data_IF_388948906554
#
_entry.id   IF_388948906554
#
_cell.length_a   1.000
_cell.length_b   1.000
_cell.length_c   1.000
_cell.angle_alpha   90.00
_cell.angle_beta   90.00
_cell.angle_gamma   90.00
#
_symmetry.space_group_name_H-M   'P 1'
#
loop_
_entity.id
_entity.type
_entity.pdbx_description
1 polymer ?
#
# COMPACT_ATOMS: atom_id res chain seq x y z
N UNK A 1 -12.77 -0.59 19.75
CA UNK A 1 -12.18 -1.78 20.29
C UNK A 1 -11.16 -1.04 21.43
N UNK A 2 -10.64 -0.53 22.72
CA UNK A 2 -10.31 0.37 23.74
C UNK A 2 -8.85 -0.32 22.87
N UNK A 3 -7.60 0.72 23.15
CA UNK A 3 -6.01 0.96 22.79
C UNK A 3 -5.28 -0.57 23.87
N UNK A 4 -6.11 -0.29 25.00
CA UNK A 4 -4.78 -1.38 25.87
C UNK A 4 -5.57 -2.83 25.28
N UNK A 5 -6.72 -3.06 24.95
CA UNK A 5 -7.43 -4.57 24.22
C UNK A 5 -6.29 -4.63 23.14
N UNK A 6 -6.36 -3.34 22.39
CA UNK A 6 -5.70 -3.71 21.34
C UNK A 6 -4.08 -3.78 21.56
N UNK A 7 -3.56 -3.28 22.23
CA UNK A 7 -1.59 -3.68 22.56
C UNK A 7 -2.08 -4.90 22.92
N UNK A 8 -2.66 -5.53 23.68
CA UNK A 8 -2.69 -6.99 24.33
C UNK A 8 -3.05 -7.83 23.12
N UNK A 9 -3.84 -7.80 22.42
CA UNK A 9 -4.49 -8.76 20.94
C UNK A 9 -2.97 -9.06 20.53
N UNK A 10 -2.37 -7.48 19.86
CA UNK A 10 -1.09 -7.74 19.12
C UNK A 10 0.23 -8.53 20.35
N UNK A 11 0.54 -8.02 20.83
CA UNK A 11 1.74 -8.66 22.04
C UNK A 11 1.40 -9.88 22.03
N UNK A 12 -0.06 -10.30 22.79
CA UNK A 12 0.36 -11.49 22.94
C UNK A 12 -0.10 -12.84 21.84
N UNK A 13 -0.49 -11.81 20.37
CA UNK A 13 -0.63 -12.90 19.35
C UNK A 13 0.67 -13.72 19.02
N UNK A 14 0.90 -15.06 18.97
CA UNK A 14 1.80 -16.01 18.62
C UNK A 14 1.92 -16.28 16.67
N UNK A 15 0.66 -15.84 16.33
CA UNK A 15 0.73 -15.75 14.53
C UNK A 15 0.74 -14.08 14.00
N UNK A 16 0.93 -13.64 13.11
CA UNK A 16 0.88 -12.46 12.65
C UNK A 16 -0.50 -11.88 12.48
N UNK A 17 -0.40 -10.79 13.00
CA UNK A 17 -2.16 -10.17 13.35
C UNK A 17 -2.31 -8.97 11.83
N UNK A 18 -3.28 -9.37 10.97
CA UNK A 18 -4.05 -8.35 9.84
C UNK A 18 -5.21 -7.35 10.86
N UNK A 19 -5.27 -6.11 10.88
CA UNK A 19 -5.96 -5.06 11.37
C UNK A 19 -6.46 -4.27 10.58
N UNK A 20 -7.60 -4.07 10.20
CA UNK A 20 -8.23 -3.42 8.74
C UNK A 20 -9.31 -2.40 9.84
N UNK A 21 -9.07 -1.11 9.75
CA UNK A 21 -9.60 0.29 9.91
C UNK A 21 -11.23 0.38 9.20
N UNK A 22 -12.33 0.03 9.64
CA UNK A 22 -13.29 0.67 8.38
C UNK A 22 -14.35 1.22 8.77
N UNK A 23 -14.85 1.64 8.01
CA UNK A 23 -16.91 2.15 8.80
C UNK A 23 -17.72 2.10 7.86
N UNK A 24 -18.79 1.89 8.63
CA UNK A 24 -19.99 1.74 7.30
C UNK A 24 -20.21 2.55 6.35
N UNK A 25 -19.98 3.58 6.51
CA UNK A 25 -20.15 4.92 5.13
C UNK A 25 -18.76 4.76 4.74
N UNK A 26 -17.71 3.77 4.62
CA UNK A 26 -16.72 3.95 3.54
C UNK A 26 -17.28 3.28 2.46
N UNK A 27 -17.38 3.53 1.58
CA UNK A 27 -17.35 2.40 0.27
C UNK A 27 -16.17 2.14 0.12
N UNK A 28 -14.89 2.15 -0.16
CA UNK A 28 -13.68 1.33 -0.56
C UNK A 28 -14.47 -0.37 0.50
N UNK A 29 -14.40 0.26 1.73
CA UNK A 29 -14.22 -0.31 2.79
C UNK A 29 -15.39 -1.06 2.97
N UNK A 30 -16.50 -0.96 1.72
CA UNK A 30 -17.60 -2.45 1.61
C UNK A 30 -17.60 -3.04 0.47
N UNK A 31 -16.27 -2.82 -0.73
CA UNK A 31 -16.17 -2.74 -1.57
C UNK A 31 -14.87 -4.23 -1.23
N UNK A 32 -14.11 -3.83 -0.25
CA UNK A 32 -12.77 -4.89 0.06
C UNK A 32 -13.53 -5.59 1.14
N UNK A 33 -14.76 -5.60 2.11
CA UNK A 33 -14.93 -6.38 2.87
C UNK A 33 -15.42 -8.02 2.79
N UNK A 34 -16.16 -8.47 1.06
CA UNK A 34 -16.18 -9.44 0.73
C UNK A 34 -15.07 -10.15 0.61
N UNK A 35 -13.92 -9.87 -0.08
CA UNK A 35 -12.58 -9.55 -0.87
C UNK A 35 -11.33 -10.07 0.73
N UNK A 36 -11.64 -9.44 1.80
CA UNK A 36 -10.72 -9.63 3.16
C UNK A 36 -11.42 -10.64 3.28
N UNK A 37 -12.75 -10.73 3.69
CA UNK A 37 -12.96 -12.11 4.12
C UNK A 37 -12.87 -13.38 4.11
N UNK A 38 -13.01 -13.65 1.75
CA UNK A 38 -12.08 -14.85 1.09
C UNK A 38 -10.86 -15.15 1.58
N UNK A 39 -9.90 -13.87 1.42
CA UNK A 39 -8.24 -14.06 1.93
C UNK A 39 -8.26 -14.15 3.50
N UNK A 40 -8.84 -13.71 4.59
CA UNK A 40 -8.66 -14.49 5.67
C UNK A 40 -9.07 -15.45 5.90
N UNK A 41 -10.03 -16.14 5.02
CA UNK A 41 -10.30 -17.70 5.40
C UNK A 41 -8.97 -18.26 5.11
N UNK A 42 -8.20 -18.04 3.51
CA UNK A 42 -7.32 -18.74 3.28
C UNK A 42 -5.99 -18.62 4.15
N UNK A 43 -5.92 -17.83 5.06
CA UNK A 43 -4.71 -17.88 6.30
C UNK A 43 -5.31 -18.10 7.41
N UNK A 44 -6.64 -18.73 7.32
CA UNK A 44 -6.94 -19.11 9.23
C UNK A 44 -6.24 -20.34 9.80
N UNK A 45 -5.92 -19.88 10.79
CA UNK A 45 -4.74 -20.58 11.60
C UNK A 45 -2.89 -19.86 11.83
N UNK A 46 -2.80 -19.62 10.39
CA UNK A 46 -1.74 -19.09 10.05
C UNK A 46 -1.27 -17.15 10.76
N UNK A 47 -2.50 -16.35 9.81
CA UNK A 47 -2.56 -15.06 10.31
C UNK A 47 -3.98 -14.77 10.60
N UNK A 48 -3.80 -14.25 12.03
CA UNK A 48 -5.00 -13.02 12.76
C UNK A 48 -5.80 -11.95 11.53
N UNK A 49 -6.87 -12.19 11.83
CA UNK A 49 -7.39 -11.08 10.98
C UNK A 49 -8.41 -10.29 11.91
N UNK A 50 -8.49 -9.43 11.92
CA UNK A 50 -9.01 -8.14 13.22
C UNK A 50 -9.68 -7.03 12.12
N UNK A 51 -11.17 -6.82 12.50
CA UNK A 51 -11.44 -5.47 12.11
C UNK A 51 -12.10 -4.69 12.92
N UNK A 52 -11.88 -3.33 12.74
CA UNK A 52 -12.15 -2.19 14.22
C UNK A 52 -12.66 -1.18 13.41
N UNK A 53 -13.99 -0.85 13.62
CA UNK A 53 -14.74 0.34 13.23
C UNK A 53 -13.94 1.26 13.97
N UNK A 54 -13.84 2.50 12.99
CA UNK A 54 -13.28 3.69 13.03
C UNK A 54 -13.93 5.03 13.70
N UNK A 55 -15.65 4.80 13.74
CA UNK A 55 -15.98 5.71 14.54
C UNK A 55 -16.59 5.15 15.80
N UNK A 56 -16.05 4.17 16.32
CA UNK A 56 -16.03 3.54 17.86
C UNK A 56 -14.50 3.56 18.42
N UNK A 57 -13.49 3.70 17.35
CA UNK A 57 -12.54 3.57 18.28
C UNK A 57 -11.29 4.53 17.95
N UNK A 58 -11.64 5.87 18.24
CA UNK A 58 -11.04 7.42 17.90
C UNK A 58 -10.28 7.32 18.75
N UNK A 59 -9.57 7.18 19.92
CA UNK A 59 -8.34 7.29 20.04
C UNK A 59 -7.23 5.89 19.95
N UNK A 60 -7.95 4.63 19.46
CA UNK A 60 -6.65 4.23 18.97
C UNK A 60 -6.27 4.80 17.41
N UNK A 61 -7.17 5.30 16.46
CA UNK A 61 -6.68 5.82 15.79
C UNK A 61 -6.14 6.82 15.66
N UNK A 62 -5.92 7.84 16.79
CA UNK A 62 -5.46 9.12 17.03
C UNK A 62 -3.75 8.48 17.90
N UNK A 63 -3.64 7.45 18.22
CA UNK A 63 -2.38 7.13 18.70
C UNK A 63 -1.59 6.04 17.57
N UNK A 64 -2.62 5.46 16.84
CA UNK A 64 -2.31 4.78 15.29
C UNK A 64 -1.48 6.01 14.30
N UNK A 65 -2.32 7.20 14.28
CA UNK A 65 -2.02 8.44 13.07
C UNK A 65 -2.74 7.89 12.13
N UNK A 66 -3.78 7.32 11.74
CA UNK A 66 -4.98 6.78 10.99
C UNK A 66 -5.93 7.99 10.67
N UNK A 67 -5.81 8.48 9.46
CA UNK A 67 -6.25 9.50 8.61
C UNK A 67 -7.34 8.82 7.87
N UNK A 68 -7.28 7.99 7.30
CA UNK A 68 -8.09 7.99 6.33
C UNK A 68 -8.54 6.60 6.44
N UNK A 69 -9.33 5.63 5.89
CA UNK A 69 -10.05 4.08 5.94
C UNK A 69 -9.98 3.92 4.62
N UNK A 70 -10.04 2.73 3.87
CA UNK A 70 -9.46 1.79 5.00
C UNK A 70 -8.42 1.46 5.25
N UNK A 71 -7.92 1.50 6.07
CA UNK A 71 -6.42 0.94 6.67
C UNK A 71 -6.10 -0.18 6.71
N UNK A 72 -5.16 -1.02 6.18
CA UNK A 72 -4.54 -2.22 7.43
C UNK A 72 -3.05 -2.16 7.87
N UNK A 73 -3.15 -2.72 9.05
CA UNK A 73 -1.54 -2.89 9.44
C UNK A 73 -1.19 -4.42 9.81
N UNK A 74 -0.29 -4.67 9.33
CA UNK A 74 0.53 -5.96 9.39
C UNK A 74 1.10 -5.73 10.82
N UNK A 75 0.86 -6.89 11.78
CA UNK A 75 1.76 -7.13 13.31
C UNK A 75 2.24 -8.24 13.23
N UNK A 76 3.38 -8.19 13.92
CA UNK A 76 4.32 -9.44 13.68
C UNK A 76 5.04 -9.58 14.87
N UNK A 77 4.91 -10.38 16.22
CA UNK A 77 5.49 -10.57 17.19
C UNK A 77 5.76 -9.50 18.28
N UNK A 78 4.50 -8.36 18.00
CA UNK A 78 3.93 -7.24 18.78
C UNK A 78 4.41 -5.84 17.79
N UNK A 79 5.21 -6.07 16.74
CA UNK A 79 5.89 -5.20 16.15
C UNK A 79 5.03 -4.80 14.99
N UNK A 80 4.90 -3.63 14.38
CA UNK A 80 4.72 -3.53 13.40
C UNK A 80 5.13 -3.43 11.94
N UNK A 81 5.03 -4.19 11.30
CA UNK A 81 5.88 -4.63 9.97
C UNK A 81 5.35 -4.13 9.00
N UNK A 82 3.85 -3.99 8.41
CA UNK A 82 3.34 -3.03 7.25
C UNK A 82 2.31 -2.25 7.79
N UNK A 83 2.47 -1.39 6.42
CA UNK A 83 1.21 -0.39 6.86
C UNK A 83 0.50 -0.51 5.26
N UNK A 84 -0.67 -0.54 4.75
CA UNK A 84 -1.19 0.08 3.79
C UNK A 84 -2.37 0.61 4.10
N UNK A 85 -2.48 1.84 2.61
CA UNK A 85 -3.79 2.65 3.22
C UNK A 85 -4.51 2.79 1.76
N UNK A 86 -5.70 2.80 2.07
CA UNK A 86 -6.75 2.84 0.63
C UNK A 86 -7.25 1.71 0.58
N UNK A 87 -8.28 1.29 -1.16
CA UNK A 87 -8.61 0.27 -1.34
C UNK A 87 -7.80 -1.04 -2.16
N UNK A 88 -7.98 -2.05 -1.29
CA UNK A 88 -6.71 -2.82 -1.89
C UNK A 88 -7.56 -4.01 -2.97
N UNK A 89 -6.78 -4.47 -4.18
CA UNK A 89 -7.73 -5.79 -4.88
C UNK A 89 -7.36 -6.81 -4.30
N UNK A 90 -8.22 -8.14 -4.69
CA UNK A 90 -7.57 -9.69 -4.09
C UNK A 90 -6.58 -9.88 -3.89
N UNK A 91 -5.33 -9.86 -5.36
CA UNK A 91 -4.12 -10.23 -5.77
C UNK A 91 -3.37 -9.74 -4.57
N UNK A 92 -3.38 -8.28 -4.21
CA UNK A 92 -2.52 -7.54 -3.48
C UNK A 92 -2.74 -7.83 -1.95
N UNK A 93 -4.18 -8.35 -1.49
CA UNK A 93 -4.38 -8.56 0.07
C UNK A 93 -3.64 -9.78 -0.18
N UNK A 94 -3.73 -10.49 -0.81
CA UNK A 94 -3.31 -12.16 -1.03
C UNK A 94 -1.90 -12.10 -0.61
N UNK A 95 -0.89 -11.41 -1.50
CA UNK A 95 0.51 -10.95 -1.43
C UNK A 95 0.82 -10.49 -0.16
N UNK A 96 0.29 -9.18 0.32
CA UNK A 96 0.20 -8.66 1.58
C UNK A 96 -0.27 -10.22 2.96
N UNK A 97 -1.10 -10.63 2.61
CA UNK A 97 -0.81 -11.58 4.12
C UNK A 97 0.13 -12.83 3.99
N UNK A 98 0.31 -13.27 2.45
CA UNK A 98 1.41 -14.15 2.44
C UNK A 98 2.87 -13.67 2.81
N UNK A 99 3.33 -11.84 2.48
CA UNK A 99 4.49 -11.37 3.20
C UNK A 99 4.83 -11.41 4.40
N UNK A 100 3.56 -11.06 5.48
CA UNK A 100 3.22 -10.83 6.75
C UNK A 100 3.56 -12.30 7.43
N UNK A 101 2.69 -13.73 6.67
CA UNK A 101 3.36 -14.88 7.23
C UNK A 101 4.75 -15.49 6.81
N UNK A 102 5.45 -14.74 6.17
CA UNK A 102 6.59 -14.95 5.80
C UNK A 102 7.68 -13.83 6.46
N UNK A 103 7.15 -12.60 7.28
CA UNK A 103 8.32 -11.85 8.12
C UNK A 103 9.24 -10.97 7.24
N UNK A 104 8.37 -10.89 5.23
CA UNK A 104 9.17 -10.12 4.75
C UNK A 104 8.59 -8.92 4.85
N UNK A 105 8.66 -7.65 4.08
CA UNK A 105 8.33 -6.56 3.89
C UNK A 105 7.24 -6.69 2.84
N UNK A 106 6.02 -5.93 2.59
CA UNK A 106 5.30 -5.73 1.86
C UNK A 106 5.58 -5.72 0.44
N UNK A 107 5.31 -6.73 -0.88
CA UNK A 107 5.50 -6.28 -2.24
C UNK A 107 5.22 -4.67 -2.14
N UNK A 108 6.54 -4.09 -2.45
CA UNK A 108 6.38 -2.80 -3.34
C UNK A 108 6.69 -2.97 -4.81
N UNK A 109 6.25 -2.18 -5.54
CA UNK A 109 6.03 -2.04 -6.90
C UNK A 109 4.91 -2.35 -7.66
N UNK A 110 5.31 -2.25 -8.87
CA UNK A 110 4.19 -2.10 -10.32
C UNK A 110 3.80 -3.91 -10.50
N UNK A 111 2.70 -4.27 -10.95
CA UNK A 111 2.58 -5.73 -11.18
C UNK A 111 3.47 -5.59 -12.32
N UNK A 112 3.85 -7.34 -12.86
CA UNK A 112 4.05 -7.34 -14.44
C UNK A 112 3.29 -6.72 -15.42
N UNK A 113 1.93 -6.92 -15.29
CA UNK A 113 1.34 -6.35 -16.21
C UNK A 113 1.30 -5.03 -16.19
N UNK A 114 1.32 -4.27 -15.45
CA UNK A 114 1.01 -2.59 -14.97
C UNK A 114 2.41 -1.85 -15.94
N UNK A 115 3.44 -2.98 -15.80
CA UNK A 115 4.27 -2.47 -16.77
C UNK A 115 4.55 -3.05 -17.83
N UNK A 116 3.95 -3.88 -18.36
CA UNK A 116 3.98 -4.14 -19.74
C UNK A 116 2.86 -2.83 -20.12
N UNK A 117 1.95 -2.66 -19.61
CA UNK A 117 0.50 -1.84 -20.29
C UNK A 117 1.32 -0.75 -20.79
N UNK A 118 2.53 0.07 -19.39
CA UNK A 118 2.82 1.18 -19.45
C UNK A 118 3.83 1.09 -20.69
N UNK A 119 5.04 0.27 -20.53
CA UNK A 119 5.84 -0.33 -21.93
C UNK A 119 5.10 0.14 -23.43
N UNK A 120 3.79 -0.77 -23.38
CA UNK A 120 3.06 -0.52 -24.56
C UNK A 120 2.69 0.86 -25.06
N UNK A 121 2.07 1.67 -23.78
CA UNK A 121 1.69 3.17 -23.70
C UNK A 121 2.54 3.88 -24.61
N UNK A 122 3.78 3.50 -23.51
CA UNK A 122 5.29 4.44 -23.98
C UNK A 122 5.73 4.46 -25.73
N UNK A 123 5.74 3.12 -25.59
CA UNK A 123 6.00 2.36 -27.24
C UNK A 123 5.12 2.96 -28.81
N UNK A 124 4.02 3.07 -28.24
CA UNK A 124 2.76 3.82 -29.19
C UNK A 124 2.69 5.01 -28.84
N UNK A 125 3.21 6.02 -27.93
CA UNK A 125 3.57 7.28 -28.03
C UNK A 125 4.81 7.63 -28.94
N UNK A 126 5.94 6.65 -28.68
CA UNK A 126 6.87 7.15 -29.49
C UNK A 126 6.84 6.73 -30.91
N UNK A 127 6.03 5.85 -31.23
CA UNK A 127 5.74 5.25 -32.74
C UNK A 127 4.85 6.63 -33.49
N UNK A 128 3.35 6.95 -32.99
CA UNK A 128 2.70 8.24 -33.16
C UNK A 128 3.70 9.52 -33.42
N UNK A 129 4.75 9.25 -32.31
CA UNK A 129 5.48 10.87 -32.42
C UNK A 129 6.62 11.11 -33.36
N UNK A 130 7.34 9.97 -34.17
CA UNK A 130 8.22 8.96 -35.31
C UNK A 130 7.39 9.52 -36.26
N UNK A 131 5.77 8.82 -36.28
CA UNK A 131 5.36 8.70 -38.03
C UNK A 131 4.56 10.37 -38.17
N UNK A 132 4.45 10.93 -37.22
CA UNK A 132 3.72 12.54 -37.16
C UNK A 132 4.40 13.66 -38.09
N UNK A 133 5.92 13.39 -37.70
CA UNK A 133 6.77 13.88 -38.15
C UNK A 133 8.09 14.10 -36.77
N UNK A 134 8.42 13.41 -36.32
CA UNK A 134 9.44 13.88 -35.18
C UNK A 134 8.35 14.94 -33.41
N UNK A 135 7.37 14.91 -33.05
CA UNK A 135 6.49 15.62 -32.12
C UNK A 135 7.65 15.06 -30.61
N UNK A 136 8.93 16.16 -30.85
CA UNK A 136 9.32 16.28 -29.26
C UNK A 136 8.89 15.70 -28.31
N UNK A 137 7.80 16.17 -28.07
CA UNK A 137 6.31 16.06 -27.04
C UNK A 137 5.89 14.82 -26.79
N UNK A 138 5.37 14.01 -27.95
CA UNK A 138 5.17 12.74 -27.91
C UNK A 138 6.48 11.68 -27.35
N UNK A 139 7.53 11.81 -28.03
CA UNK A 139 9.08 11.44 -27.55
C UNK A 139 9.08 11.43 -25.96
N UNK A 140 8.82 13.28 -25.30
CA UNK A 140 9.11 13.24 -23.85
C UNK A 140 7.88 12.85 -23.49
N UNK A 141 6.82 12.75 -23.53
CA UNK A 141 5.93 11.68 -23.00
C UNK A 141 6.05 10.40 -22.72
N UNK A 142 6.07 9.64 -24.24
CA UNK A 142 7.05 8.34 -24.04
C UNK A 142 7.63 7.99 -23.14
N UNK A 143 9.10 8.77 -23.03
CA UNK A 143 10.33 8.53 -22.40
C UNK A 143 9.26 9.00 -20.36
N UNK A 144 8.62 9.77 -20.08
CA UNK A 144 8.22 9.79 -19.01
C UNK A 144 7.76 8.87 -18.42
N UNK A 145 6.58 8.05 -19.43
CA UNK A 145 5.57 6.77 -19.51
C UNK A 145 6.54 5.41 -18.97
N UNK A 146 7.82 5.48 -20.27
CA UNK A 146 8.68 4.37 -20.37
C UNK A 146 9.05 4.63 -18.62
N UNK A 147 9.77 5.87 -17.97
CA UNK A 147 10.43 5.92 -16.74
C UNK A 147 9.98 5.49 -15.92
N UNK A 148 8.26 5.85 -16.04
CA UNK A 148 7.36 4.77 -15.04
C UNK A 148 7.13 3.82 -14.93
N UNK A 149 7.33 3.12 -15.63
CA UNK A 149 7.17 1.29 -16.13
C UNK A 149 8.46 0.86 -15.10
N UNK A 150 9.83 1.61 -15.22
CA UNK A 150 10.89 1.06 -14.66
C UNK A 150 11.56 1.65 -13.14
N UNK A 151 11.09 2.75 -12.56
CA UNK A 151 11.52 3.48 -11.77
C UNK A 151 12.14 2.71 -10.39
N UNK A 152 10.69 2.32 -10.36
CA UNK A 152 10.93 0.81 -8.82
C UNK A 152 11.89 -0.61 -9.44
N UNK A 153 12.29 -0.85 -9.99
CA UNK A 153 13.88 -1.60 -10.39
C UNK A 153 14.85 -0.77 -10.47
N UNK A 154 15.05 0.77 -10.76
CA UNK A 154 15.92 1.12 -10.55
C UNK A 154 16.95 1.00 -9.21
N UNK A 155 17.98 0.18 -9.14
CA UNK A 155 18.85 0.28 -7.61
C UNK A 155 19.11 1.79 -7.48
N UNK A 156 19.65 2.59 -8.26
CA UNK A 156 19.82 4.05 -7.97
C UNK A 156 18.56 5.06 -7.44
N UNK A 157 17.13 4.63 -8.04
CA UNK A 157 16.24 5.01 -7.61
C UNK A 157 15.83 4.37 -5.77
N UNK A 158 15.94 3.09 -6.11
CA UNK A 158 15.47 2.53 -4.21
C UNK A 158 16.49 3.07 -3.24
N UNK A 159 17.98 3.80 -3.60
CA UNK A 159 18.82 4.36 -2.79
C UNK A 159 18.59 5.42 -2.78
N UNK A 160 18.32 6.41 -3.60
CA UNK A 160 17.99 7.81 -3.86
C UNK A 160 16.66 8.13 -3.00
N UNK A 161 15.76 7.38 -2.99
CA UNK A 161 14.49 7.42 -2.27
C UNK A 161 14.47 7.99 -0.82
N UNK A 162 15.00 6.97 -0.10
CA UNK A 162 14.79 7.89 1.20
C UNK A 162 15.47 8.58 1.79
N UNK A 163 16.38 9.46 1.37
CA UNK A 163 17.19 10.70 0.86
C UNK A 163 16.82 12.01 0.71
N UNK A 164 15.60 11.76 -0.70
CA UNK A 164 14.84 12.87 -1.22
C UNK A 164 14.04 12.61 -0.16
N UNK A 165 13.36 11.81 0.34
CA UNK A 165 12.03 12.16 1.01
C UNK A 165 12.25 12.45 2.40
N UNK A 166 13.69 12.31 3.46
CA UNK A 166 14.59 13.19 4.06
C UNK A 166 14.47 14.55 3.55
N UNK A 167 15.07 14.77 2.33
CA UNK A 167 15.19 16.16 2.08
C UNK A 167 14.01 17.39 2.28
N UNK A 168 12.77 16.51 1.63
CA UNK A 168 11.51 17.12 1.33
C UNK A 168 10.81 17.12 2.77
N UNK A 169 10.82 16.08 3.83
CA UNK A 169 10.05 16.44 5.16
C UNK A 169 11.18 17.54 5.94
N UNK A 170 11.90 17.72 5.68
CA UNK A 170 13.21 19.05 6.14
C UNK A 170 12.40 20.32 5.66
N UNK A 171 11.95 20.26 4.62
CA UNK A 171 11.67 21.63 4.18
C UNK A 171 10.07 21.99 4.06
N UNK A 172 9.39 20.97 4.83
CA UNK A 172 7.83 21.22 5.06
C UNK A 172 8.16 21.73 6.43
N UNK A 173 7.55 22.62 6.52
CA UNK A 173 7.72 24.08 7.89
C UNK A 173 6.20 23.50 8.54
N UNK A 174 6.47 23.14 10.07
CA UNK A 174 5.57 22.55 10.65
C UNK A 174 4.32 23.64 10.81
N UNK A 175 2.94 23.23 9.65
CA UNK A 175 2.02 23.93 10.14
C UNK A 175 0.98 23.48 11.17
N UNK A 176 1.84 23.68 12.60
CA UNK A 176 0.36 24.32 13.60
C UNK A 176 -0.43 24.84 13.27
N UNK A 177 -1.77 23.51 13.05
CA UNK A 177 -2.90 24.09 13.23
C UNK A 177 -3.91 23.33 14.16
#
# INVERSE_FOLDING_TARGET
MKLVEFKRTIHNSRIPVVVEFWAPWCGPCRVMNPILKEVSSEFEGRVKFVKINADESRELLQELKIMSIPTLLGYRAGELMMRKVGGQSKPALRDWFMALEEGRPAPSGLRPFDRYLRVGTALILAVIGISSGLSIWLLGLAGLVLFSAIYDRCPIYKALAPRIKALLKRQSPNVVN
#
